data_IF_013286657965
#
_entry.id   IF_013286657965
#
_cell.length_a   1.000
_cell.length_b   1.000
_cell.length_c   1.000
_cell.angle_alpha   90.00
_cell.angle_beta   90.00
_cell.angle_gamma   90.00
#
_symmetry.space_group_name_H-M   'P 1'
#
loop_
_entity.id
_entity.type
_entity.pdbx_description
1 polymer ?
#
# COMPACT_ATOMS: atom_id res chain seq x y z
N UNK A 1 9.89 8.23 16.72
CA UNK A 1 8.41 8.88 16.78
C UNK A 1 8.10 8.23 14.70
N UNK A 2 8.58 8.52 13.69
CA UNK A 2 8.44 8.39 12.67
C UNK A 2 8.75 6.82 12.29
N UNK A 3 8.98 5.76 13.43
CA UNK A 3 8.70 4.21 13.25
C UNK A 3 7.32 3.99 13.67
N UNK A 4 7.02 4.80 14.54
CA UNK A 4 5.43 4.88 15.22
C UNK A 4 4.49 5.16 14.40
N UNK A 5 4.80 6.15 13.51
CA UNK A 5 3.77 6.65 12.31
C UNK A 5 3.96 5.76 11.02
N UNK A 6 5.17 5.21 10.62
CA UNK A 6 5.16 4.45 9.60
C UNK A 6 4.44 3.29 9.84
N UNK A 7 4.87 2.35 10.94
CA UNK A 7 4.01 1.11 11.25
C UNK A 7 2.07 1.77 11.07
N UNK A 8 2.12 2.08 11.93
CA UNK A 8 0.58 2.78 12.01
C UNK A 8 -0.06 2.96 10.67
N UNK A 9 0.66 3.73 9.15
CA UNK A 9 0.32 4.07 8.08
C UNK A 9 0.31 2.46 7.39
N UNK A 10 1.52 1.27 7.43
CA UNK A 10 1.50 0.32 7.20
C UNK A 10 0.05 -0.60 7.37
N UNK A 11 -0.51 -0.49 8.65
CA UNK A 11 -1.61 -1.35 9.00
C UNK A 11 -2.93 -1.03 9.11
N UNK A 12 -2.63 0.52 9.05
CA UNK A 12 -4.13 1.62 8.81
C UNK A 12 -4.57 1.00 7.09
N UNK A 13 -3.25 1.38 6.71
CA UNK A 13 -3.62 1.71 4.90
C UNK A 13 -3.27 0.26 4.17
N UNK A 14 -2.36 -0.32 4.09
CA UNK A 14 -1.84 -1.22 3.49
C UNK A 14 -3.00 -3.06 4.07
N UNK A 15 -2.64 -3.49 5.62
CA UNK A 15 -3.45 -4.25 5.89
C UNK A 15 -5.04 -4.12 6.00
N UNK A 16 -5.41 -3.04 6.41
CA UNK A 16 -6.93 -2.94 6.13
C UNK A 16 -7.47 -2.69 4.74
N UNK A 17 -6.70 -2.27 3.79
CA UNK A 17 -7.08 -2.61 2.59
C UNK A 17 -6.77 -3.80 1.86
N UNK A 18 -6.06 -4.55 2.04
CA UNK A 18 -5.61 -5.74 1.64
C UNK A 18 -7.04 -6.66 2.25
N UNK A 19 -7.16 -6.45 3.39
CA UNK A 19 -8.39 -7.28 4.32
C UNK A 19 -9.93 -6.82 3.42
N UNK A 20 -10.07 -5.63 2.95
CA UNK A 20 -11.34 -5.29 2.09
C UNK A 20 -10.89 -5.72 0.86
N UNK A 21 -9.45 -5.89 0.11
CA UNK A 21 -10.17 -6.16 -1.44
C UNK A 21 -10.08 -7.81 -1.16
N UNK A 22 -9.49 -8.48 -0.55
CA UNK A 22 -9.16 -10.12 -0.13
C UNK A 22 -10.99 -10.31 0.07
N UNK A 23 -11.32 -9.58 0.75
CA UNK A 23 -13.15 -9.68 1.20
C UNK A 23 -14.24 -9.63 0.08
N UNK A 24 -13.71 -8.55 -0.79
CA UNK A 24 -14.34 -8.24 -2.33
C UNK A 24 -14.24 -9.46 -2.99
N UNK A 25 -13.44 -10.16 -3.14
CA UNK A 25 -13.07 -10.79 -3.82
C UNK A 25 -13.81 -12.17 -3.53
N UNK A 26 -13.74 -12.09 -2.40
CA UNK A 26 -14.45 -13.54 -2.05
C UNK A 26 -15.39 -13.76 -1.38
N UNK A 27 -16.15 -12.58 -1.26
CA UNK A 27 -17.77 -12.53 -0.76
C UNK A 27 -18.79 -11.75 -1.77
N UNK A 28 -18.21 -11.27 -2.90
CA UNK A 28 -19.02 -10.65 -3.64
C UNK A 28 -19.98 -11.32 -4.65
N UNK A 29 -21.22 -11.63 -4.16
CA UNK A 29 -21.84 -12.43 -5.33
C UNK A 29 -22.62 -11.25 -7.00
N UNK A 30 -21.83 -11.80 -7.89
CA UNK A 30 -21.78 -11.16 -9.02
C UNK A 30 -23.30 -11.48 -9.92
N UNK A 31 -23.96 -10.26 -9.86
CA UNK A 31 -25.16 -10.21 -10.30
C UNK A 31 -25.17 -9.38 -11.77
N UNK A 32 -26.33 -9.09 -12.81
CA UNK A 32 -26.25 -8.27 -13.93
C UNK A 32 -25.96 -7.66 -13.82
N UNK A 33 -26.69 -6.53 -12.81
CA UNK A 33 -26.28 -5.20 -12.30
C UNK A 33 -24.61 -4.84 -12.05
N UNK A 34 -24.04 -5.71 -11.27
CA UNK A 34 -22.47 -5.43 -11.18
C UNK A 34 -21.61 -5.00 -12.51
N UNK A 35 -21.42 -4.07 -12.09
CA UNK A 35 -20.12 -3.55 -12.92
C UNK A 35 -19.26 -4.30 -13.44
N UNK A 36 -19.14 -4.29 -15.16
CA UNK A 36 -17.94 -4.89 -16.21
C UNK A 36 -16.63 -5.44 -15.84
N UNK A 37 -15.95 -4.17 -15.21
CA UNK A 37 -14.82 -4.81 -14.50
C UNK A 37 -15.12 -5.28 -13.44
N UNK A 38 -15.93 -5.14 -12.24
CA UNK A 38 -15.98 -5.68 -11.29
C UNK A 38 -16.32 -7.45 -11.74
N UNK A 39 -17.31 -7.31 -12.96
CA UNK A 39 -17.47 -8.67 -13.53
C UNK A 39 -16.27 -9.78 -14.35
N UNK A 40 -15.45 -9.17 -14.59
CA UNK A 40 -13.94 -9.50 -14.86
C UNK A 40 -13.25 -9.50 -13.61
N UNK A 41 -13.24 -8.60 -13.03
CA UNK A 41 -11.73 -8.55 -11.47
C UNK A 41 -12.26 -10.23 -11.10
N UNK A 42 -13.48 -10.23 -10.48
CA UNK A 42 -13.71 -10.99 -9.62
C UNK A 42 -13.60 -12.26 -10.70
N UNK A 43 -14.41 -12.66 -11.60
CA UNK A 43 -14.21 -13.68 -12.70
C UNK A 43 -13.07 -14.73 -12.74
N UNK A 44 -11.69 -13.19 -13.19
CA UNK A 44 -10.20 -13.62 -12.69
C UNK A 44 -9.79 -14.10 -11.30
N UNK A 45 -10.30 -13.34 -10.42
CA UNK A 45 -9.87 -14.41 -9.65
C UNK A 45 -10.24 -15.06 -9.04
N UNK A 46 -11.58 -15.71 -9.14
CA UNK A 46 -12.54 -17.06 -8.97
C UNK A 46 -11.53 -18.28 -9.86
N UNK A 47 -11.01 -17.56 -11.14
CA UNK A 47 -10.33 -19.00 -12.00
C UNK A 47 -8.64 -18.94 -10.94
N UNK A 48 -8.38 -18.46 -10.72
CA UNK A 48 -7.40 -18.58 -10.06
C UNK A 48 -7.19 -19.65 -9.10
N UNK A 49 -5.97 -20.94 -8.91
CA UNK A 49 -5.55 -21.52 -7.64
C UNK A 49 -5.74 -20.57 -6.45
N UNK A 50 -5.70 -21.29 -5.27
CA UNK A 50 -5.33 -20.83 -3.72
C UNK A 50 -4.10 -20.23 -4.06
N UNK A 51 -3.20 -20.68 -4.33
CA UNK A 51 -1.85 -20.03 -4.33
C UNK A 51 -1.76 -19.13 -5.14
N UNK A 52 -2.31 -19.08 -6.05
CA UNK A 52 -2.32 -18.04 -7.72
C UNK A 52 -3.29 -16.52 -6.91
N UNK A 53 -4.10 -16.80 -5.82
CA UNK A 53 -4.90 -15.84 -5.53
C UNK A 53 -3.78 -14.97 -3.73
N UNK A 54 -3.38 -15.60 -3.46
CA UNK A 54 -2.27 -15.40 -2.32
C UNK A 54 -1.44 -14.74 -3.30
N UNK A 55 -0.46 -14.99 -4.32
CA UNK A 55 0.18 -14.58 -5.28
C UNK A 55 -0.12 -13.16 -5.81
N UNK A 56 -1.64 -12.83 -6.03
CA UNK A 56 -2.38 -11.79 -6.29
C UNK A 56 -2.30 -11.07 -5.68
N UNK A 57 -2.90 -11.27 -3.64
CA UNK A 57 -3.21 -10.36 -3.00
C UNK A 57 -1.22 -10.05 -2.61
N UNK A 58 -0.37 -10.85 -2.56
CA UNK A 58 1.11 -9.75 -2.64
C UNK A 58 1.82 -9.14 -3.18
N UNK A 59 1.28 -9.04 -5.17
CA UNK A 59 1.23 -8.35 -6.09
C UNK A 59 0.40 -6.75 -5.25
N UNK A 60 -0.91 -6.83 -5.06
CA UNK A 60 -1.59 -5.80 -4.58
C UNK A 60 -0.62 -4.90 -3.28
N UNK A 61 -0.45 -6.00 -2.37
CA UNK A 61 0.49 -5.40 -1.27
C UNK A 61 1.50 -4.78 -1.65
N UNK A 62 2.66 -5.47 -2.31
CA UNK A 62 3.76 -4.80 -2.80
C UNK A 62 3.38 -3.21 -3.90
N UNK A 63 2.27 -3.45 -4.29
CA UNK A 63 2.06 -1.96 -5.61
C UNK A 63 1.52 -0.79 -4.10
N UNK A 64 0.79 -1.67 -3.40
CA UNK A 64 0.58 -0.26 -2.16
C UNK A 64 1.61 0.60 -1.48
N UNK A 65 2.46 -0.93 -0.72
CA UNK A 65 4.14 -0.76 -0.12
C UNK A 65 4.56 0.94 -1.01
N UNK A 66 4.83 0.16 -2.61
CA UNK A 66 6.20 0.82 -3.28
C UNK A 66 5.36 2.26 -3.38
N UNK A 67 3.88 2.67 -3.77
CA UNK A 67 3.43 3.81 -3.70
C UNK A 67 3.09 4.52 -2.78
N UNK A 68 2.88 3.97 -1.46
CA UNK A 68 3.37 4.75 -0.05
C UNK A 68 4.78 5.42 -0.20
N UNK A 69 5.80 4.15 0.03
CA UNK A 69 7.43 4.69 0.03
C UNK A 69 7.52 5.79 -0.81
N UNK A 70 7.21 5.80 -2.29
CA UNK A 70 7.39 7.11 -3.25
C UNK A 70 6.70 8.40 -2.82
N UNK A 71 5.42 8.20 -2.10
CA UNK A 71 4.59 9.53 -1.75
C UNK A 71 5.47 9.46 -0.29
N UNK A 72 6.13 8.72 0.49
CA UNK A 72 6.38 9.17 1.49
C UNK A 72 8.17 10.16 1.25
N UNK A 73 8.78 9.68 0.11
CA UNK A 73 9.43 9.99 -0.24
C UNK A 73 9.61 11.18 -0.73
N UNK A 74 8.42 11.62 -1.30
CA UNK A 74 8.39 12.96 -1.99
C UNK A 74 7.85 14.06 -1.08
N UNK A 75 7.04 13.14 -0.26
CA UNK A 75 7.22 14.38 1.51
C UNK A 75 7.86 14.81 1.99
N UNK A 76 8.83 13.84 2.29
CA UNK A 76 10.13 14.25 3.23
C UNK A 76 11.49 15.14 2.41
N UNK A 77 11.04 14.83 1.29
CA UNK A 77 12.23 15.34 0.60
C UNK A 77 13.03 15.02 -0.02
N UNK A 78 13.11 13.59 0.34
CA UNK A 78 14.24 12.44 -0.47
C UNK A 78 13.93 11.88 -1.44
N UNK A 79 12.97 12.00 -2.54
CA UNK A 79 12.64 12.15 -3.91
C UNK A 79 11.84 12.93 -4.72
N UNK A 80 12.43 13.83 -5.43
CA UNK A 80 11.92 14.64 -6.61
C UNK A 80 10.19 14.18 -7.26
N UNK A 81 9.61 15.19 -7.36
CA UNK A 81 8.67 15.37 -8.66
C UNK A 81 8.78 15.60 -10.01
N UNK A 82 9.07 14.76 -10.97
CA UNK A 82 9.24 15.67 -12.35
C UNK A 82 8.68 16.96 -12.19
N UNK A 83 9.18 17.87 -13.53
CA UNK A 83 8.66 19.19 -13.71
C UNK A 83 8.27 20.03 -12.47
N UNK A 84 8.66 19.74 -10.83
CA UNK A 84 8.20 20.54 -10.18
C UNK A 84 9.07 20.82 -8.81
N UNK A 85 9.16 21.69 -8.65
CA UNK A 85 10.23 22.80 -7.91
C UNK A 85 9.67 22.97 -6.50
N UNK A 86 8.85 22.69 -6.39
CA UNK A 86 8.32 22.35 -4.73
C UNK A 86 8.48 21.40 -3.95
N UNK A 87 8.98 21.48 -2.82
CA UNK A 87 9.47 20.87 -1.88
C UNK A 87 8.73 20.89 -0.61
N UNK A 88 7.94 19.53 -0.60
CA UNK A 88 6.62 19.48 0.45
C UNK A 88 7.20 19.05 1.91
N UNK A 89 7.04 19.30 2.67
CA UNK A 89 7.54 19.28 4.57
C UNK A 89 5.78 18.67 4.94
N UNK A 90 6.32 17.58 5.36
CA UNK A 90 5.44 17.22 6.48
C UNK A 90 6.20 17.14 8.03
N UNK A 91 5.78 17.71 9.16
CA UNK A 91 5.68 17.71 10.40
C UNK A 91 4.97 16.61 10.99
N UNK A 92 5.52 16.15 11.95
CA UNK A 92 4.85 15.52 13.23
C UNK A 92 5.00 15.72 14.14
N UNK A 93 3.73 16.30 15.17
CA UNK A 93 3.76 16.72 16.16
C UNK A 93 4.95 17.83 16.60
N UNK A 94 4.87 18.54 15.54
CA UNK A 94 5.67 19.74 14.99
C UNK A 94 7.26 19.60 14.73
N UNK A 95 7.65 18.51 14.88
CA UNK A 95 9.09 17.62 14.41
C UNK A 95 8.97 17.68 12.92
N UNK A 96 10.25 18.37 12.14
CA UNK A 96 10.13 17.96 10.67
C UNK A 96 10.87 16.51 10.58
N UNK A 97 9.96 15.43 9.69
CA UNK A 97 10.68 14.63 9.19
C UNK A 97 11.36 14.28 7.62
N UNK A 98 11.90 15.68 7.40
CA UNK A 98 13.04 15.98 6.49
C UNK A 98 14.26 14.82 6.24
N UNK A 99 13.93 14.01 5.16
CA UNK A 99 14.84 12.49 4.42
C UNK A 99 14.99 11.72 5.51
N UNK A 100 13.56 11.18 6.27
CA UNK A 100 13.51 9.85 7.11
C UNK A 100 12.44 9.40 6.91
N UNK A 101 11.24 9.65 6.56
CA UNK A 101 9.88 8.74 6.51
C UNK A 101 9.96 7.37 5.14
N UNK A 102 10.43 8.05 3.81
CA UNK A 102 11.09 6.86 3.02
C UNK A 102 11.88 5.91 3.94
N UNK A 103 12.82 6.02 4.22
CA UNK A 103 13.55 4.75 4.66
C UNK A 103 13.55 4.21 6.03
N UNK A 104 12.55 4.94 6.96
CA UNK A 104 11.61 4.52 7.77
C UNK A 104 10.70 3.25 7.49
N UNK A 105 10.18 3.98 6.64
CA UNK A 105 8.89 2.96 5.99
C UNK A 105 9.60 1.74 5.54
N UNK A 106 10.47 1.66 4.80
CA UNK A 106 11.57 0.96 4.10
C UNK A 106 11.71 -0.40 4.89
N UNK A 107 12.72 0.00 5.64
CA UNK A 107 13.02 -0.17 7.00
C UNK A 107 12.33 -1.35 7.80
N UNK A 108 10.96 -0.44 8.27
CA UNK A 108 10.01 -1.40 8.80
C UNK A 108 9.83 -2.63 8.22
N UNK A 109 9.38 -2.10 6.62
CA UNK A 109 8.89 -3.43 5.84
C UNK A 109 9.67 -4.79 5.41
N UNK A 110 11.16 -4.48 5.29
CA UNK A 110 12.39 -5.45 5.39
C UNK A 110 12.23 -6.07 6.78
N UNK A 111 12.49 -5.65 7.43
CA UNK A 111 11.94 -6.36 9.16
C UNK A 111 11.06 -7.21 9.08
N UNK A 112 9.73 -6.72 8.64
CA UNK A 112 8.63 -7.79 8.89
C UNK A 112 9.11 -8.61 7.66
N UNK A 113 9.58 -8.28 6.76
CA UNK A 113 9.67 -9.29 5.84
C UNK A 113 10.47 -10.82 6.19
N UNK A 114 11.41 -10.32 6.67
CA UNK A 114 12.86 -10.85 7.57
C UNK A 114 12.50 -11.80 8.90
N UNK A 115 11.15 -11.37 9.31
CA UNK A 115 10.69 -12.06 10.14
C UNK A 115 9.48 -13.28 9.77
N UNK A 116 8.84 -13.08 8.67
CA UNK A 116 7.72 -13.65 8.36
C UNK A 116 7.87 -15.00 7.69
#
# INVERSE_FOLDING_TARGET
>A
MNEIFVKSLYESIVRENLRLYKNLYETTNVTPKTDDYWKKAIGFYDSLTDENKDTLLRIIEQTMIDTISNMLGVIDGSSTLKDCSFEPKLLLDSIDTEGELQDSFLEFIEERDSNS
#
